data_IF_715053123009
#
_entry.id   IF_715053123009
#
_cell.length_a   1.000
_cell.length_b   1.000
_cell.length_c   1.000
_cell.angle_alpha   90.00
_cell.angle_beta   90.00
_cell.angle_gamma   90.00
#
_symmetry.space_group_name_H-M   'P 1'
#
loop_
_entity.id
_entity.type
_entity.pdbx_description
1 polymer ?
#
# COMPACT_ATOMS: atom_id res chain seq x y z
N UNK A 1 -4.17 -3.05 17.43
CA UNK A 1 -3.96 -4.23 16.80
C UNK A 1 -2.69 -3.45 15.74
N UNK A 2 -1.91 -4.78 15.48
CA UNK A 2 -0.84 -4.35 14.34
C UNK A 2 -1.03 -5.62 13.25
N UNK A 3 -0.97 -5.06 12.19
CA UNK A 3 -1.55 -5.78 11.08
C UNK A 3 -2.16 -5.20 9.91
N UNK A 4 -2.24 -5.34 8.85
CA UNK A 4 -2.53 -4.55 7.38
C UNK A 4 -4.25 -5.38 7.32
N UNK A 5 -4.85 -4.77 7.28
CA UNK A 5 -6.23 -5.32 6.88
C UNK A 5 -6.20 -5.10 5.35
N UNK A 6 -6.95 -6.14 4.60
CA UNK A 6 -7.45 -6.01 3.06
C UNK A 6 -8.98 -6.04 3.37
N UNK A 7 -9.97 -4.96 2.91
CA UNK A 7 -11.03 -5.39 2.54
C UNK A 7 -11.77 -4.76 1.17
N UNK A 8 -12.55 -5.92 0.67
CA UNK A 8 -13.61 -6.07 -0.36
C UNK A 8 -14.98 -5.96 -0.33
N UNK A 9 -15.99 -4.94 -0.54
CA UNK A 9 -17.56 -5.25 -0.28
C UNK A 9 -17.66 -5.66 1.18
N UNK A 10 -17.18 -4.69 2.06
CA UNK A 10 -17.47 -5.07 3.77
C UNK A 10 -17.16 -6.35 3.88
N UNK A 11 -16.27 -7.17 3.17
CA UNK A 11 -15.52 -8.51 3.45
C UNK A 11 -14.29 -8.12 4.08
N UNK A 12 -13.41 -8.55 4.78
CA UNK A 12 -12.46 -8.37 5.87
C UNK A 12 -11.54 -9.50 5.52
N UNK A 13 -10.12 -9.29 5.53
CA UNK A 13 -9.51 -10.46 5.37
C UNK A 13 -8.43 -9.38 6.85
N UNK A 14 -8.01 -9.77 7.39
CA UNK A 14 -6.90 -9.54 8.10
C UNK A 14 -5.36 -10.20 8.06
N UNK A 15 -4.59 -9.80 8.15
CA UNK A 15 -3.43 -9.84 8.05
C UNK A 15 -2.30 -10.03 9.36
N UNK A 16 -1.54 -10.96 9.31
CA UNK A 16 -0.19 -10.79 10.58
C UNK A 16 0.70 -10.07 9.72
N UNK A 17 0.96 -9.43 9.07
CA UNK A 17 1.69 -8.03 8.65
C UNK A 17 2.33 -7.25 9.09
N UNK A 18 3.70 -7.47 9.64
CA UNK A 18 4.28 -6.13 10.60
C UNK A 18 4.89 -5.84 9.21
N UNK A 19 5.30 -4.53 9.16
CA UNK A 19 6.28 -3.43 8.80
C UNK A 19 7.21 -2.84 9.61
N UNK A 20 8.56 -2.55 8.75
CA UNK A 20 9.83 -1.79 9.69
C UNK A 20 9.15 -0.19 9.98
N UNK A 21 9.02 0.12 11.63
CA UNK A 21 8.47 1.83 11.51
C UNK A 21 9.98 2.55 11.35
N UNK A 22 9.90 3.65 10.63
CA UNK A 22 10.89 4.37 10.69
C UNK A 22 11.98 3.94 9.14
N UNK A 23 11.35 2.98 8.21
CA UNK A 23 11.96 2.57 7.14
C UNK A 23 11.07 2.50 6.31
N UNK A 24 11.55 3.16 4.86
CA UNK A 24 11.25 2.72 3.48
C UNK A 24 10.87 1.09 3.27
N UNK A 25 9.46 0.86 3.29
CA UNK A 25 9.20 -0.48 2.57
C UNK A 25 8.28 -0.51 1.22
N UNK A 26 8.15 -1.24 0.43
CA UNK A 26 7.56 -1.46 -0.88
C UNK A 26 6.56 -2.06 -0.62
N UNK A 27 5.42 -1.97 -0.45
CA UNK A 27 4.24 -2.83 0.04
C UNK A 27 3.27 -3.19 -1.61
N UNK A 28 2.73 -4.14 -1.66
CA UNK A 28 2.12 -4.46 -3.27
C UNK A 28 1.37 -5.10 -3.00
N UNK A 29 0.16 -5.02 -3.36
CA UNK A 29 -1.10 -5.62 -3.17
C UNK A 29 -1.76 -6.21 -4.76
N UNK A 30 -2.01 -7.24 -4.96
CA UNK A 30 -2.41 -7.91 -5.99
C UNK A 30 -3.80 -8.86 -5.83
N UNK A 31 -5.33 -8.60 -6.33
CA UNK A 31 -6.32 -8.77 -6.61
C UNK A 31 -6.67 -9.27 -7.95
N UNK A 32 -7.24 -10.51 -7.78
CA UNK A 32 -7.98 -11.25 -9.04
C UNK A 32 -9.31 -11.15 -9.17
N UNK A 33 -10.29 -10.60 -9.52
CA UNK A 33 -11.82 -10.73 -9.94
C UNK A 33 -11.79 -12.25 -10.50
N UNK A 34 -11.43 -12.76 -11.12
CA UNK A 34 -12.20 -14.31 -11.39
C UNK A 34 -11.86 -15.82 -10.73
N UNK A 35 -11.04 -15.88 -9.89
CA UNK A 35 -11.09 -16.37 -8.85
C UNK A 35 -10.94 -15.54 -7.65
N UNK A 36 -10.87 -14.49 -6.74
CA UNK A 36 -11.07 -14.11 -5.90
C UNK A 36 -9.65 -13.41 -4.89
N UNK A 37 -8.59 -14.34 -5.35
CA UNK A 37 -7.39 -14.72 -5.00
C UNK A 37 -6.73 -12.87 -4.68
N UNK A 38 -6.34 -12.78 -3.74
CA UNK A 38 -4.85 -12.04 -3.49
C UNK A 38 -3.63 -12.40 -2.58
N UNK A 39 -2.99 -11.37 -2.66
CA UNK A 39 -1.64 -11.48 -2.31
C UNK A 39 -0.76 -10.19 -1.78
N UNK A 40 -0.24 -9.84 -1.14
CA UNK A 40 0.46 -8.94 -0.78
C UNK A 40 1.79 -9.31 -0.86
N UNK A 41 2.99 -8.44 -1.06
CA UNK A 41 4.52 -8.89 -1.36
C UNK A 41 4.82 -7.33 -0.61
N UNK A 42 5.69 -7.99 0.16
CA UNK A 42 6.49 -6.68 1.45
C UNK A 42 8.09 -6.65 0.23
N UNK A 43 8.47 -5.85 0.12
CA UNK A 43 9.95 -5.66 -0.31
C UNK A 43 9.76 -6.57 -1.68
N UNK A 44 9.26 -7.08 -1.98
CA UNK A 44 9.52 -7.85 -3.26
C UNK A 44 8.81 -9.23 -3.28
N UNK A 45 9.03 -9.88 -1.33
CA UNK A 45 8.55 -11.18 -1.60
C UNK A 45 7.12 -11.07 -1.05
N UNK A 46 6.54 -12.24 -1.57
CA UNK A 46 4.97 -12.42 -1.16
C UNK A 46 5.08 -13.27 0.07
N UNK A 47 4.14 -12.19 0.98
CA UNK A 47 4.49 -12.47 2.69
C UNK A 47 2.91 -13.26 2.83
N UNK A 48 1.61 -12.39 2.31
CA UNK A 48 0.92 -13.11 2.46
C UNK A 48 -0.08 -13.15 1.36
N UNK A 49 -1.43 -14.31 1.43
CA UNK A 49 -2.12 -14.28 0.13
C UNK A 49 -3.41 -14.74 1.18
N UNK A 50 -4.63 -15.00 0.46
CA UNK A 50 -5.69 -15.76 0.70
C UNK A 50 -6.83 -15.22 -0.47
N UNK A 51 -8.17 -15.47 -0.17
CA UNK A 51 -9.22 -15.39 -1.18
C UNK A 51 -9.77 -14.45 -0.38
N UNK A 52 -10.75 -14.43 -1.36
CA UNK A 52 -12.55 -13.40 -0.72
C UNK A 52 -13.30 -14.04 -1.77
N UNK A 53 -14.58 -13.62 -1.28
CA UNK A 53 -15.43 -14.29 -2.31
C UNK A 53 -15.85 -13.89 -3.87
N UNK A 54 -15.90 -14.55 -4.73
CA UNK A 54 -15.51 -14.51 -6.22
C UNK A 54 -16.33 -13.20 -6.60
N UNK A 55 -16.16 -12.07 -7.12
CA UNK A 55 -17.21 -11.15 -7.45
C UNK A 55 -17.65 -11.18 -8.54
N UNK A 56 -19.11 -11.72 -8.97
CA UNK A 56 -19.95 -11.83 -10.36
C UNK A 56 -20.07 -10.22 -10.89
N UNK A 57 -19.49 -8.74 -10.35
CA UNK A 57 -19.56 -8.10 -10.46
C UNK A 57 -17.78 -6.90 -10.71
N UNK A 58 -18.13 -6.61 -11.48
CA UNK A 58 -16.66 -5.29 -11.96
C UNK A 58 -17.04 -4.62 -10.59
N UNK A 59 -15.91 -4.13 -10.33
CA UNK A 59 -15.82 -2.90 -9.58
C UNK A 59 -16.26 -1.49 -10.60
N UNK A 60 -17.34 -1.19 -9.66
CA UNK A 60 -18.33 -0.01 -11.04
C UNK A 60 -17.79 1.14 -10.71
N UNK A 61 -17.47 1.46 -11.91
CA UNK A 61 -17.01 3.13 -12.25
C UNK A 61 -17.47 4.70 -11.52
N UNK A 62 -16.85 5.60 -11.02
CA UNK A 62 -17.55 6.47 -10.13
C UNK A 62 -17.45 6.45 -8.88
N UNK A 63 -16.61 5.41 -8.66
CA UNK A 63 -15.64 5.44 -7.17
C UNK A 63 -14.66 6.69 -6.31
N UNK A 64 -14.66 6.87 -5.39
CA UNK A 64 -13.42 7.79 -5.28
C UNK A 64 -12.40 6.97 -4.54
N UNK A 65 -10.93 6.77 -4.87
CA UNK A 65 -9.51 6.80 -4.38
C UNK A 65 -9.57 7.95 -3.25
N UNK A 66 -8.95 7.45 -1.70
CA UNK A 66 -8.72 8.23 -0.75
C UNK A 66 -7.30 7.85 -0.23
N UNK A 67 -6.50 8.34 0.30
CA UNK A 67 -5.65 7.90 0.32
C UNK A 67 -4.98 8.67 2.60
N UNK A 68 -4.74 7.70 3.05
CA UNK A 68 -4.56 8.21 4.31
C UNK A 68 -5.74 8.22 5.13
N UNK A 69 -6.95 8.40 4.92
CA UNK A 69 -7.87 8.40 5.44
C UNK A 69 -9.15 6.80 5.14
N UNK A 70 -9.56 6.35 6.61
CA UNK A 70 -10.83 5.49 5.98
C UNK A 70 -12.19 5.90 5.66
N UNK A 71 -12.76 5.23 4.83
CA UNK A 71 -14.30 6.25 4.16
C UNK A 71 -15.68 5.46 4.82
N UNK A 72 -16.07 5.94 5.82
CA UNK A 72 -17.45 5.35 6.11
C UNK A 72 -18.78 5.88 5.52
N UNK A 73 -18.03 7.11 4.85
CA UNK A 73 -19.22 7.03 3.52
C UNK A 73 -18.62 7.86 2.44
N UNK A 74 -19.36 7.71 1.02
CA UNK A 74 -18.57 8.10 -0.14
C UNK A 74 -18.13 9.55 0.30
N UNK A 75 -16.48 8.99 -0.37
CA UNK A 75 -15.93 10.34 -0.40
C UNK A 75 -15.39 11.22 0.91
N UNK A 76 -16.04 10.29 2.12
CA UNK A 76 -16.16 11.40 3.28
C UNK A 76 -16.05 10.87 4.56
N UNK A 77 -16.50 10.65 5.96
CA UNK A 77 -16.85 10.26 6.77
C UNK A 77 -15.23 9.69 7.81
N UNK A 78 -14.16 10.38 7.39
CA UNK A 78 -13.20 10.55 8.48
C UNK A 78 -13.12 10.66 9.22
N UNK A 79 -12.71 9.43 10.17
CA UNK A 79 -12.38 10.13 12.15
C UNK A 79 -10.42 9.64 11.65
N UNK A 80 -10.39 11.16 12.75
CA UNK A 80 -8.95 11.38 12.87
C UNK A 80 -8.24 10.24 13.11
N UNK A 81 -8.58 9.08 14.41
CA UNK A 81 -7.86 8.57 14.86
C UNK A 81 -7.82 6.92 13.80
N UNK A 82 -8.41 7.09 12.88
CA UNK A 82 -8.24 6.32 11.83
C UNK A 82 -7.30 6.78 10.77
N UNK A 83 -6.75 8.02 10.77
CA UNK A 83 -6.04 8.52 9.80
C UNK A 83 -4.53 8.34 9.52
N UNK A 84 -3.95 8.00 8.85
CA UNK A 84 -2.22 7.40 8.17
C UNK A 84 -1.56 8.57 8.71
N UNK A 85 -0.09 8.14 9.13
CA UNK A 85 0.63 9.31 9.85
C UNK A 85 1.67 8.67 9.46
N UNK A 86 2.34 9.54 8.08
CA UNK A 86 3.83 8.99 7.54
C UNK A 86 4.07 9.73 6.56
N UNK A 87 4.64 8.62 5.24
CA UNK A 87 4.91 8.89 3.61
C UNK A 87 4.47 8.25 3.32
N UNK A 88 4.14 8.24 2.20
CA UNK A 88 3.66 7.72 0.79
C UNK A 88 4.52 8.23 -0.50
N UNK A 89 5.05 7.41 -1.06
CA UNK A 89 5.87 8.01 -2.64
C UNK A 89 5.56 6.90 -3.32
N UNK A 90 5.84 7.19 -4.79
CA UNK A 90 5.75 6.23 -5.77
C UNK A 90 4.35 5.56 -5.89
N UNK A 91 3.24 5.89 -5.58
CA UNK A 91 1.92 5.15 -5.71
C UNK A 91 1.32 5.31 -7.24
N UNK A 92 1.32 3.68 -7.59
CA UNK A 92 0.83 3.48 -8.36
C UNK A 92 -0.16 2.13 -8.17
N UNK A 93 -1.21 2.20 -9.51
CA UNK A 93 -2.51 1.26 -9.67
C UNK A 93 -2.56 0.97 -10.76
N UNK A 94 -2.52 -0.57 -11.00
CA UNK A 94 -2.91 -0.68 -12.66
C UNK A 94 -4.13 -1.73 -12.19
N UNK A 95 -4.66 -1.69 -13.49
CA UNK A 95 -5.77 -2.51 -14.17
C UNK A 95 -5.49 -3.57 -15.41
N UNK A 96 -5.86 -4.96 -15.51
CA UNK A 96 -5.67 -5.83 -16.15
C UNK A 96 -3.97 -6.46 -16.55
N UNK A 97 -3.67 -7.50 -16.79
CA UNK A 97 -2.78 -8.23 -16.68
C UNK A 97 -1.59 -7.67 -17.22
N UNK A 98 -0.87 -7.54 -16.31
CA UNK A 98 0.88 -6.82 -16.00
C UNK A 98 1.48 -7.91 -15.66
N UNK A 99 1.04 -9.06 -15.40
CA UNK A 99 2.19 -10.10 -14.44
C UNK A 99 3.69 -9.83 -15.29
N UNK A 100 4.13 -9.26 -16.39
CA UNK A 100 5.48 -9.12 -16.43
C UNK A 100 6.00 -7.91 -15.66
N UNK A 101 5.06 -6.37 -15.72
CA UNK A 101 5.41 -5.66 -14.90
C UNK A 101 5.71 -5.62 -13.07
N UNK A 102 4.84 -6.18 -12.49
CA UNK A 102 4.11 -6.52 -11.76
C UNK A 102 5.35 -7.54 -10.93
N UNK A 103 5.53 -8.64 -11.95
CA UNK A 103 6.71 -9.65 -11.61
C UNK A 103 8.00 -8.89 -12.31
N UNK A 104 8.37 -7.70 -12.81
CA UNK A 104 9.63 -6.78 -12.79
C UNK A 104 9.76 -5.83 -11.08
N UNK A 105 8.83 -5.31 -10.96
CA UNK A 105 8.10 -4.16 -9.94
C UNK A 105 8.78 -5.06 -8.49
N UNK A 106 8.38 -5.98 -8.68
CA UNK A 106 8.62 -7.03 -7.15
C UNK A 106 10.01 -7.89 -6.93
N UNK A 107 10.60 -8.16 -8.69
CA UNK A 107 12.07 -7.89 -8.56
C UNK A 107 13.06 -7.05 -8.30
N UNK A 108 12.27 -5.80 -8.98
CA UNK A 108 13.38 -4.73 -8.60
C UNK A 108 13.44 -4.46 -7.28
N UNK A 109 12.45 -4.83 -5.89
CA UNK A 109 12.35 -4.66 -4.60
C UNK A 109 12.63 -5.77 -3.81
N UNK A 110 12.84 -6.96 -4.49
CA UNK A 110 13.37 -8.11 -4.32
C UNK A 110 14.72 -8.11 -3.70
N UNK A 111 15.15 -8.26 -2.33
CA UNK A 111 16.06 -8.44 -1.39
C UNK A 111 16.70 -6.78 -1.43
N UNK A 112 15.61 -5.80 -1.43
CA UNK A 112 15.83 -4.41 -1.32
C UNK A 112 15.82 -4.57 0.53
N UNK A 113 17.02 -4.26 0.79
CA UNK A 113 17.62 -4.02 2.32
C UNK A 113 17.32 -2.42 2.47
N UNK A 114 16.65 -2.23 2.86
CA UNK A 114 16.32 -0.72 3.46
C UNK A 114 17.34 -0.04 3.81
N UNK A 115 18.34 0.61 2.89
CA UNK A 115 19.61 1.34 3.21
C UNK A 115 18.81 2.50 4.78
N UNK A 116 19.73 2.14 5.66
CA UNK A 116 19.85 3.33 7.34
C UNK A 116 19.66 4.46 6.49
N UNK A 117 19.18 5.28 5.61
CA UNK A 117 18.67 6.65 5.39
C UNK A 117 18.14 7.14 6.57
N UNK A 118 18.98 7.41 7.73
CA UNK A 118 18.76 8.76 7.86
C UNK A 118 18.38 9.37 7.30
N UNK A 119 16.46 10.37 7.96
CA UNK A 119 16.27 11.09 6.78
C UNK A 119 17.05 12.59 6.85
N UNK A 120 18.48 12.52 6.84
CA UNK A 120 19.44 13.63 6.90
C UNK A 120 19.99 14.15 5.77
N UNK A 121 19.97 13.12 4.35
CA UNK A 121 21.07 13.46 3.44
C UNK A 121 20.42 13.39 1.82
N UNK A 122 19.20 12.82 2.00
CA UNK A 122 18.50 12.45 0.32
C UNK A 122 17.60 13.54 -0.32
N UNK A 123 18.15 14.37 -1.14
CA UNK A 123 17.24 15.31 -1.56
C UNK A 123 17.19 16.40 -1.37
N UNK A 124 18.00 17.41 -0.68
CA UNK A 124 17.53 18.83 -1.24
C UNK A 124 17.55 19.50 -2.90
N UNK A 125 17.41 18.64 -3.97
CA UNK A 125 17.54 18.79 -4.62
C UNK A 125 16.30 19.35 -5.65
N UNK A 126 14.71 19.59 -5.24
CA UNK A 126 13.80 20.37 -5.25
C UNK A 126 13.02 21.42 -4.80
N UNK A 127 14.24 22.49 -4.24
CA UNK A 127 13.70 23.43 -3.96
C UNK A 127 12.59 24.22 -3.24
N UNK A 128 12.77 24.36 -1.89
CA UNK A 128 11.33 24.85 -1.10
C UNK A 128 11.58 24.00 0.65
N UNK A 129 12.59 24.71 1.21
CA UNK A 129 12.71 24.40 2.67
C UNK A 129 11.29 23.90 3.14
N UNK A 130 10.93 22.66 3.82
CA UNK A 130 10.14 22.29 4.93
C UNK A 130 10.70 21.68 5.68
N UNK A 131 11.04 22.28 7.39
CA UNK A 131 11.84 21.22 8.33
C UNK A 131 10.88 20.75 8.50
N UNK A 132 10.83 19.26 8.55
CA UNK A 132 9.91 18.13 9.28
C UNK A 132 10.43 17.62 10.54
N UNK A 133 9.44 18.66 11.52
CA UNK A 133 9.65 17.86 12.81
C UNK A 133 9.06 16.49 12.80
N UNK A 134 10.10 15.95 14.08
CA UNK A 134 9.91 14.62 15.22
C UNK A 134 9.22 13.60 14.24
N UNK A 135 10.20 12.81 13.72
CA UNK A 135 9.74 11.72 12.94
C UNK A 135 9.14 10.57 13.88
N UNK A 136 8.81 10.44 14.99
CA UNK A 136 8.38 9.24 16.13
C UNK A 136 7.07 8.73 15.32
N UNK A 137 7.39 6.76 15.24
CA UNK A 137 6.22 6.68 14.78
C UNK A 137 5.64 6.38 13.56
N UNK A 138 6.40 7.05 12.38
CA UNK A 138 6.09 7.16 11.13
C UNK A 138 6.23 5.89 10.17
N UNK A 139 5.27 5.47 9.31
CA UNK A 139 5.53 4.43 8.12
C UNK A 139 5.95 5.57 6.96
N UNK A 140 6.90 5.10 6.18
CA UNK A 140 7.38 5.57 4.82
C UNK A 140 6.96 4.32 4.20
N UNK A 141 6.15 4.68 3.32
CA UNK A 141 5.52 3.34 2.09
C UNK A 141 5.61 3.81 0.52
N UNK A 142 5.91 2.81 0.00
CA UNK A 142 5.94 2.63 -1.90
C UNK A 142 4.76 2.02 -2.04
N UNK A 143 3.42 2.21 -2.57
CA UNK A 143 2.56 1.81 -2.74
C UNK A 143 1.90 1.08 -4.10
N UNK A 144 1.74 -0.08 -4.29
CA UNK A 144 1.68 -0.72 -5.42
C UNK A 144 0.49 -1.26 -5.32
N UNK A 145 -0.75 -1.01 -6.02
CA UNK A 145 -1.98 -1.49 -6.25
C UNK A 145 -2.24 -2.20 -7.77
N UNK A 146 -2.45 -3.36 -7.79
CA UNK A 146 -2.81 -4.08 -8.85
C UNK A 146 -4.67 -4.98 -8.91
N UNK A 147 -4.95 -4.81 -10.20
CA UNK A 147 -6.46 -4.83 -9.74
C UNK A 147 -6.28 -6.12 -11.44
N UNK A 148 -6.72 -7.02 -11.62
CA UNK A 148 -7.00 -8.06 -12.49
C UNK A 148 -8.61 -8.71 -12.60
#
# INVERSE_FOLDING_TARGET
MTGYKVSLHSKWAQTNLETPLRYWAHFCFRYRFSTGEWFIFLNGEMTNHGSLPVMRRTVVGKGAYIIGQEQDAFGGGFQRDQSYSGEITQLNIWTGIIDRVVQQLLMAYKGWVVPNSQPSQVDSVLNGKREFGNMEGRLSMQLSVVIE
#
